data_IF_248914733745
#
_entry.id   IF_248914733745
#
_cell.length_a   1.000
_cell.length_b   1.000
_cell.length_c   1.000
_cell.angle_alpha   90.00
_cell.angle_beta   90.00
_cell.angle_gamma   90.00
#
_symmetry.space_group_name_H-M   'P 1'
#
loop_
_entity.id
_entity.type
_entity.pdbx_description
1 polymer ?
#
# COMPACT_ATOMS: atom_id res chain seq x y z
N UNK A 1 -24.71 -58.59 -2.80
CA UNK A 1 -26.25 -58.14 -1.65
C UNK A 1 -25.41 -56.94 -1.15
N UNK A 2 -26.66 -55.63 -1.23
CA UNK A 2 -26.57 -54.43 -0.90
C UNK A 2 -27.23 -53.96 0.17
N UNK A 3 -26.55 -52.71 1.06
CA UNK A 3 -27.36 -52.08 2.20
C UNK A 3 -26.40 -51.36 2.46
N UNK A 4 -26.55 -49.89 1.80
CA UNK A 4 -26.87 -48.72 2.12
C UNK A 4 -27.39 -48.10 3.94
N UNK A 5 -26.36 -47.04 3.78
CA UNK A 5 -26.82 -46.11 4.89
C UNK A 5 -26.72 -44.88 4.17
N UNK A 6 -27.35 -44.20 3.99
CA UNK A 6 -27.27 -42.90 3.56
C UNK A 6 -28.64 -42.46 4.72
N UNK A 7 -28.67 -41.31 4.90
CA UNK A 7 -29.22 -40.47 5.32
C UNK A 7 -29.59 -40.54 7.16
N UNK A 8 -28.74 -40.03 8.09
CA UNK A 8 -29.31 -38.84 9.06
C UNK A 8 -28.25 -37.94 9.45
N UNK A 9 -28.00 -36.93 9.05
CA UNK A 9 -27.56 -35.93 9.86
C UNK A 9 -27.71 -34.44 9.41
N UNK A 10 -28.13 -34.13 8.24
CA UNK A 10 -27.72 -32.75 7.53
C UNK A 10 -28.66 -31.72 7.98
N UNK A 11 -27.93 -31.28 9.23
CA UNK A 11 -27.67 -29.80 9.63
C UNK A 11 -26.54 -29.00 9.97
N UNK A 12 -25.98 -28.51 9.12
CA UNK A 12 -25.06 -27.74 9.01
C UNK A 12 -25.31 -26.29 9.10
N UNK A 13 -25.86 -25.85 10.18
CA UNK A 13 -25.99 -24.46 10.32
C UNK A 13 -24.31 -23.70 10.16
N UNK A 14 -25.06 -23.12 8.54
CA UNK A 14 -24.28 -22.09 7.93
C UNK A 14 -24.54 -20.31 9.04
N UNK A 15 -23.63 -20.70 10.25
CA UNK A 15 -23.59 -19.09 10.83
C UNK A 15 -22.46 -18.58 10.26
N UNK A 16 -23.00 -17.65 9.30
CA UNK A 16 -21.88 -16.29 9.20
C UNK A 16 -20.47 -16.65 10.38
N UNK A 17 -19.43 -16.76 9.76
CA UNK A 17 -18.61 -16.22 10.55
C UNK A 17 -18.42 -14.78 10.89
N UNK A 18 -18.83 -13.79 9.86
CA UNK A 18 -18.93 -12.64 10.39
C UNK A 18 -19.99 -11.78 10.69
N UNK A 19 -20.88 -12.45 11.89
CA UNK A 19 -22.11 -12.03 11.93
C UNK A 19 -22.10 -11.01 13.70
N UNK A 20 -20.71 -11.39 13.96
CA UNK A 20 -19.94 -10.60 14.92
C UNK A 20 -19.14 -9.04 15.02
N UNK A 21 -18.90 -9.27 13.43
CA UNK A 21 -18.38 -7.80 12.86
C UNK A 21 -19.47 -6.88 12.55
N UNK A 22 -20.91 -7.27 12.31
CA UNK A 22 -22.10 -6.26 11.81
C UNK A 22 -22.42 -5.72 13.15
N UNK A 23 -22.29 -6.34 14.24
CA UNK A 23 -23.33 -6.40 15.48
C UNK A 23 -22.31 -5.41 16.26
N UNK A 24 -21.04 -5.28 16.30
CA UNK A 24 -19.92 -4.20 16.51
C UNK A 24 -20.88 -2.61 16.86
N UNK A 25 -21.50 -2.58 17.99
CA UNK A 25 -22.09 -1.15 18.49
C UNK A 25 -20.87 -0.76 19.59
N UNK A 26 -20.37 0.28 19.31
CA UNK A 26 -18.96 1.31 20.00
C UNK A 26 -19.10 1.19 21.45
N UNK A 27 -18.49 0.24 22.05
CA UNK A 27 -18.48 0.59 23.52
C UNK A 27 -17.75 2.30 24.09
N UNK A 28 -18.36 3.45 24.03
CA UNK A 28 -17.62 4.53 24.45
C UNK A 28 -17.06 4.35 26.05
N UNK A 29 -16.20 4.28 26.08
CA UNK A 29 -14.88 4.35 27.29
C UNK A 29 -15.23 5.59 27.78
N UNK A 30 -16.40 6.03 28.83
CA UNK A 30 -16.20 7.56 28.98
C UNK A 30 -15.81 6.99 30.66
N UNK A 31 -13.99 7.14 30.85
CA UNK A 31 -13.15 7.29 32.15
C UNK A 31 -13.50 8.40 32.27
N UNK A 32 -14.46 9.18 32.67
CA UNK A 32 -14.34 10.30 34.12
C UNK A 32 -15.13 9.71 35.13
N UNK A 33 -14.27 8.92 36.20
CA UNK A 33 -14.66 9.10 37.55
C UNK A 33 -14.06 10.37 38.25
N UNK A 34 -14.41 11.65 38.25
CA UNK A 34 -14.26 12.67 39.09
C UNK A 34 -15.21 12.96 40.18
N UNK A 35 -14.75 12.03 41.17
CA UNK A 35 -15.35 12.48 42.74
C UNK A 35 -17.24 13.35 42.42
N UNK A 36 -18.04 12.22 42.97
CA UNK A 36 -19.22 12.84 43.63
C UNK A 36 -18.81 13.58 44.64
N UNK A 37 -19.03 14.68 44.73
CA UNK A 37 -19.54 15.61 46.06
C UNK A 37 -21.45 16.01 45.68
N UNK A 38 -22.09 15.65 46.34
CA UNK A 38 -23.27 16.36 46.20
C UNK A 38 -24.26 17.66 46.43
N UNK A 39 -24.80 18.11 45.50
CA UNK A 39 -24.77 19.24 45.44
C UNK A 39 -25.64 19.46 46.83
N UNK A 40 -25.64 20.11 47.50
CA UNK A 40 -26.46 21.11 48.56
C UNK A 40 -27.58 21.64 47.87
N UNK A 41 -28.84 22.23 48.20
CA UNK A 41 -29.77 22.48 47.98
C UNK A 41 -29.74 23.95 48.45
N UNK A 42 -29.25 25.49 48.02
CA UNK A 42 -29.69 26.77 48.15
C UNK A 42 -30.30 27.80 47.02
N UNK A 43 -31.96 28.20 47.79
CA UNK A 43 -33.16 28.61 46.69
C UNK A 43 -32.57 29.77 45.92
N UNK A 44 -33.00 29.62 44.61
CA UNK A 44 -33.37 30.80 43.62
C UNK A 44 -33.12 32.10 44.52
N UNK A 45 -32.06 33.09 43.63
CA UNK A 45 -32.61 34.43 43.25
C UNK A 45 -32.55 35.27 41.98
N UNK A 46 -33.27 35.28 41.43
CA UNK A 46 -33.49 35.62 39.58
C UNK A 46 -32.46 36.98 39.80
N UNK A 47 -31.53 37.51 38.95
CA UNK A 47 -31.29 38.81 38.24
C UNK A 47 -31.29 38.52 37.12
N UNK A 48 -32.08 38.92 36.23
CA UNK A 48 -32.21 38.94 34.78
C UNK A 48 -30.50 40.05 34.38
N UNK A 49 -29.28 40.18 33.70
CA UNK A 49 -28.71 40.02 33.23
C UNK A 49 -28.84 39.56 31.80
N UNK A 50 -29.36 40.68 30.45
CA UNK A 50 -29.44 40.38 28.82
C UNK A 50 -28.32 40.73 28.44
N UNK A 51 -27.47 39.48 27.55
CA UNK A 51 -26.01 40.34 26.75
C UNK A 51 -26.17 38.57 26.51
N UNK A 52 -27.00 38.07 25.11
CA UNK A 52 -26.40 37.15 24.42
C UNK A 52 -25.78 37.32 23.46
N UNK A 53 -24.84 37.13 23.68
CA UNK A 53 -23.23 37.18 22.22
C UNK A 53 -23.73 36.41 21.17
N UNK A 54 -23.96 36.92 20.22
CA UNK A 54 -24.62 35.72 18.89
C UNK A 54 -23.36 34.70 18.91
N UNK A 55 -22.05 34.70 18.49
CA UNK A 55 -20.74 34.23 18.94
C UNK A 55 -20.91 32.80 18.96
N UNK A 56 -21.80 32.23 19.88
CA UNK A 56 -21.88 31.13 20.81
C UNK A 56 -22.65 30.62 19.79
N UNK A 57 -23.75 30.62 18.99
CA UNK A 57 -24.33 29.65 18.01
C UNK A 57 -23.67 29.22 16.86
N UNK A 58 -22.57 29.67 16.38
CA UNK A 58 -22.09 29.44 15.14
C UNK A 58 -21.04 28.50 15.04
N UNK A 59 -20.52 28.22 16.72
CA UNK A 59 -19.41 27.15 16.59
C UNK A 59 -19.99 25.70 16.85
N UNK A 60 -21.63 25.83 17.40
CA UNK A 60 -21.97 24.43 17.85
C UNK A 60 -22.75 23.59 16.72
N UNK A 61 -22.70 24.14 15.69
CA UNK A 61 -22.98 23.31 14.24
C UNK A 61 -22.08 22.87 13.54
N UNK A 62 -20.69 23.19 13.82
CA UNK A 62 -19.51 22.88 13.40
C UNK A 62 -19.03 21.61 14.00
N UNK A 63 -19.37 21.17 15.43
CA UNK A 63 -18.90 20.22 15.60
C UNK A 63 -19.27 18.58 15.34
N UNK A 64 -20.11 18.66 15.11
CA UNK A 64 -20.09 17.30 14.83
C UNK A 64 -20.47 17.22 13.55
N UNK A 65 -19.91 17.70 12.53
CA UNK A 65 -19.30 17.10 11.08
C UNK A 65 -17.94 16.82 10.63
N UNK A 66 -17.52 17.50 11.91
CA UNK A 66 -15.70 17.61 11.89
C UNK A 66 -15.23 15.95 12.09
N UNK A 67 -16.34 15.81 13.11
CA UNK A 67 -16.18 14.26 14.21
C UNK A 67 -15.86 13.15 13.40
N UNK A 68 -17.38 13.47 12.44
CA UNK A 68 -17.70 12.16 12.03
C UNK A 68 -16.70 11.74 10.86
N UNK A 69 -16.16 12.81 10.37
CA UNK A 69 -15.16 12.91 8.80
C UNK A 69 -13.90 12.40 9.39
N UNK A 70 -13.15 12.70 10.83
CA UNK A 70 -12.31 11.86 11.48
C UNK A 70 -12.30 10.53 11.35
N UNK A 71 -13.40 10.03 12.17
CA UNK A 71 -13.94 9.19 12.66
C UNK A 71 -14.18 8.00 11.00
N UNK A 72 -14.44 8.48 9.93
CA UNK A 72 -14.36 8.06 8.78
C UNK A 72 -13.45 7.72 8.19
N UNK A 73 -12.16 9.00 7.92
CA UNK A 73 -11.08 9.23 7.98
C UNK A 73 -10.00 7.96 8.27
N UNK A 74 -10.34 7.59 9.81
CA UNK A 74 -9.40 6.75 10.95
C UNK A 74 -9.82 4.97 10.36
N UNK A 75 -11.39 4.95 10.11
CA UNK A 75 -11.87 3.69 9.63
C UNK A 75 -11.17 3.31 8.13
N UNK A 76 -11.03 4.17 7.32
CA UNK A 76 -10.92 4.00 5.74
C UNK A 76 -9.26 3.65 5.97
N UNK A 77 -8.52 4.39 7.20
CA UNK A 77 -7.11 4.03 7.39
C UNK A 77 -6.86 2.54 8.08
N UNK A 78 -7.65 2.03 8.48
CA UNK A 78 -8.14 0.92 8.98
C UNK A 78 -8.34 0.15 8.11
N UNK A 79 -9.03 0.21 7.00
CA UNK A 79 -9.60 -0.63 5.96
C UNK A 79 -8.69 -0.83 5.08
N UNK A 80 -7.85 0.42 4.65
CA UNK A 80 -6.63 0.44 3.68
C UNK A 80 -5.82 0.97 4.38
N UNK A 81 -4.83 0.44 5.02
CA UNK A 81 -3.43 0.99 5.65
C UNK A 81 -2.71 1.61 4.69
N UNK A 82 -1.80 2.66 4.26
CA UNK A 82 -1.22 3.29 3.35
C UNK A 82 0.22 3.52 4.20
N UNK A 83 -0.08 4.63 5.00
CA UNK A 83 1.29 4.90 5.99
C UNK A 83 1.94 3.66 7.15
N UNK A 84 3.74 4.22 6.95
CA UNK A 84 3.68 2.81 7.51
C UNK A 84 3.42 2.56 9.39
N UNK A 85 2.89 3.76 9.59
CA UNK A 85 2.31 4.48 11.18
C UNK A 85 0.39 3.44 11.37
N UNK A 86 -0.06 3.29 9.76
CA UNK A 86 -1.28 2.79 9.82
C UNK A 86 -1.09 0.93 10.10
N UNK A 87 0.04 0.80 9.75
CA UNK A 87 0.98 -0.74 10.11
C UNK A 87 1.45 -0.73 11.54
N UNK A 88 1.75 -0.14 12.36
CA UNK A 88 2.29 -0.21 13.40
C UNK A 88 1.03 -0.10 14.49
N UNK A 89 0.25 0.67 13.86
CA UNK A 89 -1.06 0.91 14.88
C UNK A 89 -1.84 -0.66 14.82
N UNK A 90 -1.91 -1.39 13.60
CA UNK A 90 -2.61 -2.41 13.24
C UNK A 90 -1.96 -3.58 14.21
N UNK A 91 0.22 -3.50 14.03
CA UNK A 91 0.24 -4.61 14.97
C UNK A 91 -0.01 -4.36 16.07
N UNK A 92 -0.01 -3.15 17.02
CA UNK A 92 -0.17 -2.49 18.35
C UNK A 92 -1.88 -3.38 18.72
N UNK A 93 -2.67 -2.71 17.72
CA UNK A 93 -4.27 -3.67 18.00
C UNK A 93 -4.49 -4.98 18.17
N UNK A 94 -3.80 -5.81 17.14
CA UNK A 94 -3.24 -7.36 17.02
C UNK A 94 -2.38 -7.71 18.32
N UNK A 95 -1.54 -6.85 18.59
CA UNK A 95 -1.04 -7.35 20.10
C UNK A 95 -1.92 -7.43 21.27
N UNK A 96 -2.53 -6.32 21.45
CA UNK A 96 -3.63 -5.79 22.43
C UNK A 96 -4.42 -7.35 22.31
N UNK A 97 -5.55 -7.37 21.33
CA UNK A 97 -6.16 -8.11 21.33
C UNK A 97 -5.69 -9.84 21.67
N UNK A 98 -4.66 -10.10 20.91
CA UNK A 98 -3.82 -11.42 21.87
C UNK A 98 -3.90 -11.41 23.08
N UNK A 99 -3.38 -10.13 23.53
CA UNK A 99 -3.33 -10.21 25.46
C UNK A 99 -4.48 -10.32 26.15
N UNK A 100 -5.63 -9.86 24.91
CA UNK A 100 -7.06 -10.03 25.74
C UNK A 100 -7.80 -11.23 25.44
N UNK A 101 -7.25 -12.32 24.37
CA UNK A 101 -7.18 -13.63 24.02
C UNK A 101 -6.95 -14.29 24.90
N UNK A 102 -5.32 -14.42 25.26
CA UNK A 102 -4.43 -15.24 26.17
C UNK A 102 -5.07 -14.93 27.91
N UNK A 103 -5.67 -13.50 28.05
CA UNK A 103 -6.51 -13.43 29.40
C UNK A 103 -7.80 -14.10 29.49
N UNK A 104 -8.71 -14.28 28.53
CA UNK A 104 -9.74 -15.03 28.24
C UNK A 104 -9.56 -16.26 28.34
N UNK A 105 -8.83 -17.27 27.88
CA UNK A 105 -8.24 -18.68 27.81
C UNK A 105 -7.76 -19.04 28.83
N UNK A 106 -7.43 -18.37 29.39
CA UNK A 106 -6.72 -18.44 31.40
C UNK A 106 -7.73 -18.60 32.11
N UNK A 107 -9.22 -18.03 31.70
CA UNK A 107 -10.18 -17.70 32.91
C UNK A 107 -10.94 -18.81 32.53
N UNK A 108 -11.02 -19.55 31.17
CA UNK A 108 -12.36 -19.94 30.40
C UNK A 108 -11.51 -21.39 30.41
N UNK A 109 -10.73 -21.94 30.87
CA UNK A 109 -9.93 -23.02 30.57
C UNK A 109 -10.65 -24.19 31.46
N UNK A 110 -11.08 -24.90 31.41
CA UNK A 110 -11.36 -26.11 32.33
C UNK A 110 -10.49 -26.90 32.75
N UNK A 111 -9.67 -27.57 31.90
CA UNK A 111 -8.87 -28.52 31.68
C UNK A 111 -7.27 -28.22 31.45
N UNK A 112 -5.89 -28.95 31.49
CA UNK A 112 -5.09 -28.33 30.99
C UNK A 112 -5.33 -28.61 29.54
N UNK A 113 -5.54 -29.59 28.83
CA UNK A 113 -5.58 -30.23 27.48
C UNK A 113 -6.57 -29.11 26.64
N UNK A 114 -7.84 -28.91 27.41
CA UNK A 114 -8.29 -27.49 26.66
C UNK A 114 -7.67 -26.56 26.50
N UNK A 115 -7.02 -26.13 27.39
CA UNK A 115 -5.86 -24.73 27.19
C UNK A 115 -4.80 -24.96 26.53
N UNK A 116 -4.59 -25.88 26.10
CA UNK A 116 -3.50 -26.29 24.95
C UNK A 116 -3.86 -26.02 23.06
N UNK A 117 -5.67 -26.86 23.41
CA UNK A 117 -6.29 -26.63 22.23
C UNK A 117 -6.55 -25.11 21.98
N UNK A 118 -7.26 -24.64 22.75
CA UNK A 118 -7.70 -22.60 22.86
C UNK A 118 -6.22 -21.90 22.73
N UNK A 119 -5.23 -22.04 23.18
CA UNK A 119 -4.01 -22.03 22.96
C UNK A 119 -3.44 -22.08 21.29
N UNK A 120 -4.05 -23.23 20.63
CA UNK A 120 -3.68 -23.73 19.39
C UNK A 120 -4.44 -22.96 18.34
N UNK A 121 -5.68 -23.01 18.95
CA UNK A 121 -7.28 -22.14 17.60
C UNK A 121 -6.11 -20.71 18.02
N UNK A 122 -5.62 -20.42 18.96
CA UNK A 122 -5.54 -18.37 19.19
C UNK A 122 -4.52 -18.76 18.53
N UNK A 123 -3.49 -19.49 18.22
CA UNK A 123 -1.88 -18.81 17.70
C UNK A 123 -2.31 -18.96 15.67
N UNK A 124 -3.23 -19.99 15.33
CA UNK A 124 -3.55 -20.08 14.31
C UNK A 124 -4.13 -18.72 13.53
N UNK A 125 -5.24 -18.52 14.28
CA UNK A 125 -5.84 -17.00 14.15
C UNK A 125 -4.66 -15.52 13.97
N UNK A 126 -3.87 -15.45 15.07
CA UNK A 126 -2.57 -14.72 14.78
C UNK A 126 -2.17 -14.62 13.72
N UNK A 127 -1.20 -15.97 13.32
CA UNK A 127 -0.51 -16.03 12.20
C UNK A 127 -1.65 -16.03 11.09
N UNK A 128 -2.91 -16.12 10.50
CA UNK A 128 -3.25 -15.72 9.92
C UNK A 128 -3.81 -14.15 9.64
N UNK A 129 -4.07 -13.79 10.80
CA UNK A 129 -3.96 -11.75 10.81
C UNK A 129 -2.57 -11.15 10.62
N UNK A 130 -1.38 -12.20 10.76
CA UNK A 130 -0.28 -11.65 10.73
C UNK A 130 0.34 -11.49 9.33
N UNK A 131 0.12 -12.55 8.29
CA UNK A 131 -0.18 -13.41 7.28
C UNK A 131 -0.98 -11.93 6.86
N UNK A 132 -2.10 -11.56 6.69
CA UNK A 132 -3.19 -10.80 6.08
C UNK A 132 -2.33 -9.16 6.28
N UNK A 133 -1.59 -8.45 7.28
CA UNK A 133 -1.35 -7.73 7.38
C UNK A 133 0.13 -7.64 6.18
N UNK A 134 1.15 -8.35 6.56
CA UNK A 134 1.81 -8.58 5.44
C UNK A 134 1.75 -8.35 4.15
N UNK A 135 0.30 -9.34 3.66
CA UNK A 135 0.04 -9.26 2.22
C UNK A 135 -0.29 -7.56 2.19
N UNK A 136 -0.98 -7.40 2.73
CA UNK A 136 -1.47 -5.50 2.79
C UNK A 136 -0.09 -4.47 2.77
N UNK A 137 1.02 -5.49 3.35
CA UNK A 137 2.01 -4.17 3.30
C UNK A 137 3.05 -4.27 1.93
N UNK A 138 3.03 -5.81 1.53
CA UNK A 138 3.49 -5.90 0.21
C UNK A 138 2.58 -5.44 -0.78
N UNK A 139 1.23 -5.45 -1.03
CA UNK A 139 0.43 -4.67 -1.86
C UNK A 139 0.82 -3.04 -1.76
N UNK A 140 1.07 -2.32 -0.50
CA UNK A 140 0.69 -1.23 -0.50
C UNK A 140 2.66 -0.58 -1.02
N UNK A 141 3.92 -1.62 -1.20
CA UNK A 141 5.25 -1.87 -1.00
C UNK A 141 5.07 -1.87 -2.54
N UNK A 142 4.20 -2.80 -3.45
CA UNK A 142 4.56 -3.04 -4.59
C UNK A 142 3.96 -1.74 -5.52
N UNK A 143 2.62 -0.99 -5.26
CA UNK A 143 1.94 0.10 -5.62
C UNK A 143 3.31 1.28 -5.65
N UNK A 144 3.43 1.59 -4.33
CA UNK A 144 4.41 2.37 -4.27
C UNK A 144 5.89 2.53 -4.97
N UNK A 145 6.28 1.44 -5.35
CA UNK A 145 7.62 1.17 -6.43
C UNK A 145 6.91 1.65 -7.29
N UNK A 146 5.86 1.30 -8.21
CA UNK A 146 5.18 1.53 -9.65
C UNK A 146 5.11 2.76 -9.74
N UNK A 147 4.69 3.64 -8.18
CA UNK A 147 4.22 5.41 -8.43
C UNK A 147 5.54 5.62 -8.38
N UNK A 148 6.54 5.42 -7.51
CA UNK A 148 8.04 6.10 -7.74
C UNK A 148 9.48 5.90 -8.72
N UNK A 149 8.19 5.20 -9.92
CA UNK A 149 8.76 4.58 -11.00
C UNK A 149 8.33 5.54 -11.96
N UNK A 150 6.99 5.60 -11.88
CA UNK A 150 6.40 6.36 -13.05
C UNK A 150 6.65 8.04 -12.67
N UNK A 151 6.96 8.35 -11.73
CA UNK A 151 7.34 9.93 -11.07
C UNK A 151 8.72 10.07 -11.59
N UNK A 152 9.70 9.13 -10.99
CA UNK A 152 10.92 9.69 -11.61
C UNK A 152 11.09 9.08 -12.79
N UNK A 153 10.79 8.46 -14.17
CA UNK A 153 10.44 8.09 -15.49
C UNK A 153 9.89 9.94 -15.78
N UNK A 154 9.15 10.50 -15.63
CA UNK A 154 8.37 11.63 -15.40
C UNK A 154 9.13 13.18 -15.44
N UNK A 155 10.12 12.82 -14.32
CA UNK A 155 10.70 13.71 -13.66
C UNK A 155 11.92 13.90 -14.96
N UNK A 156 12.60 12.76 -15.38
CA UNK A 156 13.55 12.54 -16.23
C UNK A 156 13.02 13.06 -17.19
N UNK A 157 12.18 12.74 -17.97
CA UNK A 157 11.38 13.26 -19.59
C UNK A 157 11.23 14.67 -19.44
N UNK A 158 11.11 15.56 -17.93
CA UNK A 158 10.60 16.96 -18.28
C UNK A 158 12.08 17.47 -19.05
N UNK A 159 11.75 18.49 -19.58
CA UNK A 159 12.99 19.42 -20.59
C UNK A 159 13.81 20.09 -18.75
N UNK A 160 15.14 20.25 -19.24
CA UNK A 160 15.47 20.93 -18.23
C UNK A 160 15.06 22.45 -17.91
N UNK A 161 15.53 23.39 -16.98
CA UNK A 161 14.90 24.01 -16.76
C UNK A 161 16.54 25.54 -16.51
N UNK A 162 16.75 26.41 -17.29
CA UNK A 162 18.35 26.90 -17.23
C UNK A 162 17.80 28.36 -17.15
N UNK A 163 18.04 28.95 -15.68
CA UNK A 163 17.84 30.40 -15.81
C UNK A 163 19.01 31.49 -16.48
N UNK A 164 18.67 32.05 -17.07
CA UNK A 164 19.58 32.73 -18.01
C UNK A 164 19.83 34.46 -16.51
N UNK A 165 21.22 34.77 -16.73
CA UNK A 165 21.37 36.44 -15.98
C UNK A 165 19.94 36.85 -15.67
N UNK A 166 19.39 37.15 -17.27
CA UNK A 166 18.29 37.95 -16.96
C UNK A 166 16.92 37.79 -17.09
N UNK A 167 16.94 36.42 -15.74
CA UNK A 167 15.72 36.09 -15.19
C UNK A 167 14.92 35.33 -16.14
N UNK A 168 15.28 35.16 -16.86
CA UNK A 168 14.18 34.29 -17.74
C UNK A 168 14.56 32.75 -17.88
N UNK A 169 13.67 32.11 -18.02
CA UNK A 169 14.13 30.41 -18.10
C UNK A 169 13.62 30.05 -19.98
N UNK A 170 14.75 28.97 -20.37
CA UNK A 170 14.74 28.15 -21.33
C UNK A 170 14.17 26.89 -20.78
N UNK A 171 13.84 26.59 -21.74
CA UNK A 171 13.35 24.73 -21.34
C UNK A 171 13.94 24.37 -22.66
N UNK A 172 15.20 23.34 -21.95
CA UNK A 172 16.35 22.68 -23.15
C UNK A 172 15.86 20.98 -22.75
N UNK A 173 15.89 20.65 -24.08
CA UNK A 173 15.89 19.51 -24.20
C UNK A 173 17.14 18.86 -24.64
N UNK A 174 17.77 17.93 -23.68
CA UNK A 174 18.94 17.38 -23.83
C UNK A 174 18.74 16.03 -24.36
N UNK A 175 20.04 15.17 -25.05
CA UNK A 175 19.71 14.12 -25.57
C UNK A 175 19.56 12.85 -24.04
N UNK A 176 19.85 13.17 -23.36
CA UNK A 176 19.41 12.33 -22.05
C UNK A 176 17.77 12.72 -21.60
N UNK A 177 17.34 13.58 -21.94
CA UNK A 177 15.67 14.08 -21.52
C UNK A 177 15.11 13.79 -23.00
N UNK A 178 15.80 13.78 -23.81
CA UNK A 178 14.85 13.04 -24.91
C UNK A 178 14.95 11.30 -25.14
N UNK A 179 16.17 10.43 -24.74
CA UNK A 179 16.47 9.34 -24.36
C UNK A 179 15.87 8.92 -23.42
N UNK A 180 15.18 10.06 -22.30
CA UNK A 180 14.52 9.37 -21.57
C UNK A 180 12.92 8.86 -21.41
N UNK A 181 12.25 10.01 -22.52
CA UNK A 181 10.70 9.94 -22.86
C UNK A 181 10.76 9.00 -24.04
N UNK A 182 11.93 8.68 -24.97
CA UNK A 182 11.21 7.24 -25.47
C UNK A 182 11.45 6.17 -24.65
N UNK A 183 12.51 5.91 -23.72
CA UNK A 183 12.04 4.79 -22.51
C UNK A 183 11.04 4.58 -21.60
N UNK A 184 10.74 6.17 -21.28
CA UNK A 184 9.00 6.59 -20.65
C UNK A 184 8.03 5.64 -21.62
N UNK A 185 7.93 5.88 -22.50
CA UNK A 185 7.08 5.62 -23.60
C UNK A 185 7.08 3.77 -24.19
N UNK A 186 8.52 3.61 -23.55
CA UNK A 186 8.79 2.13 -23.81
C UNK A 186 7.94 1.35 -22.86
N UNK A 187 8.13 2.13 -22.05
CA UNK A 187 7.69 1.20 -20.14
C UNK A 187 6.62 1.20 -19.70
N UNK A 188 5.42 2.46 -20.46
CA UNK A 188 4.55 2.64 -20.15
C UNK A 188 3.62 1.25 -21.43
N UNK A 189 3.80 1.47 -22.26
CA UNK A 189 3.76 0.07 -23.44
C UNK A 189 4.15 -1.30 -23.18
N UNK A 190 5.14 -1.70 -21.94
CA UNK A 190 5.87 -2.92 -21.80
C UNK A 190 4.88 -3.53 -20.49
N UNK A 191 4.06 -2.33 -19.60
CA UNK A 191 3.34 -2.67 -18.68
C UNK A 191 1.83 -2.86 -18.98
N UNK A 192 1.50 -2.03 -20.07
CA UNK A 192 -0.24 -2.47 -20.90
C UNK A 192 -0.03 -4.02 -20.87
N UNK A 193 -1.66 -4.40 -20.67
CA UNK A 193 -1.72 -5.81 -21.71
C UNK A 193 -1.90 -5.74 -22.97
N UNK A 194 -0.65 -6.72 -23.25
CA UNK A 194 -1.36 -7.19 -24.56
C UNK A 194 -1.98 -7.15 -25.31
N UNK A 195 -2.84 -6.71 -26.07
CA UNK A 195 -4.12 -6.29 -26.74
C UNK A 195 -3.62 -7.17 -28.35
N UNK A 196 -2.48 -6.68 -29.03
CA UNK A 196 -2.17 -7.20 -30.41
C UNK A 196 -0.79 -7.25 -30.36
N UNK A 197 -0.86 -8.42 -30.92
CA UNK A 197 0.65 -8.95 -31.19
C UNK A 197 1.33 -8.67 -31.77
N UNK A 198 0.91 -7.65 -33.30
CA UNK A 198 1.87 -6.98 -33.99
C UNK A 198 2.52 -5.66 -33.45
N UNK A 199 1.70 -4.96 -32.59
CA UNK A 199 2.25 -3.51 -32.05
C UNK A 199 3.39 -3.91 -31.10
N UNK A 200 3.03 -5.33 -30.46
CA UNK A 200 4.19 -6.18 -28.79
C UNK A 200 4.99 -6.25 -29.41
N UNK A 201 5.14 -7.05 -30.83
CA UNK A 201 6.25 -6.95 -31.77
C UNK A 201 7.53 -5.97 -32.41
N UNK A 202 6.25 -5.17 -32.91
CA UNK A 202 7.32 -3.43 -33.19
C UNK A 202 8.18 -2.58 -32.22
N UNK A 203 7.13 -3.00 -30.93
CA UNK A 203 7.70 -2.53 -29.70
C UNK A 203 8.79 -3.19 -29.11
N UNK A 204 9.02 -4.69 -28.96
CA UNK A 204 10.02 -5.56 -28.84
C UNK A 204 11.42 -5.07 -29.93
N UNK A 205 10.73 -4.71 -30.88
CA UNK A 205 12.22 -4.23 -31.72
C UNK A 205 12.63 -3.29 -31.70
N UNK A 206 11.92 -2.08 -31.17
CA UNK A 206 12.46 -1.00 -30.58
C UNK A 206 13.01 -0.57 -29.57
N UNK A 207 12.32 -1.17 -28.59
CA UNK A 207 13.18 -2.56 -27.24
C UNK A 207 14.79 -2.38 -27.74
N UNK A 208 14.85 -3.04 -28.33
CA UNK A 208 16.36 -4.08 -28.83
C UNK A 208 17.19 -3.24 -29.52
N UNK A 209 16.48 -2.18 -30.22
CA UNK A 209 17.78 -1.25 -31.13
C UNK A 209 18.11 0.02 -30.16
N UNK A 210 17.24 0.15 -28.99
CA UNK A 210 17.46 1.33 -28.03
C UNK A 210 18.51 0.72 -27.13
N UNK A 211 18.45 -1.15 -27.14
CA UNK A 211 19.18 -1.58 -26.02
C UNK A 211 20.48 -2.00 -26.50
N UNK A 212 20.66 -1.71 -27.88
CA UNK A 212 21.67 -1.78 -28.83
C UNK A 212 22.42 -1.03 -29.11
N UNK A 213 22.01 0.23 -28.52
CA UNK A 213 22.67 1.89 -28.45
C UNK A 213 23.43 2.12 -27.30
N UNK A 214 23.15 0.96 -26.51
CA UNK A 214 23.35 1.15 -24.65
C UNK A 214 24.85 0.20 -24.81
N UNK A 215 25.90 0.53 -23.99
CA UNK A 215 27.07 -0.35 -24.10
C UNK A 215 26.74 -1.32 -23.16
N UNK A 216 27.28 -2.52 -23.53
CA UNK A 216 26.38 -4.10 -23.49
C UNK A 216 27.30 -3.98 -22.05
N UNK A 217 26.45 -3.63 -20.91
CA UNK A 217 26.31 -4.04 -19.82
C UNK A 217 26.15 -5.77 -19.66
N UNK A 218 26.14 -6.30 -18.70
CA UNK A 218 25.38 -7.41 -18.21
C UNK A 218 24.11 -7.27 -18.05
N UNK A 219 23.16 -6.34 -18.08
CA UNK A 219 21.99 -6.18 -17.63
C UNK A 219 21.26 -5.90 -19.26
N UNK A 220 22.05 -5.29 -19.82
CA UNK A 220 21.73 -4.78 -21.62
C UNK A 220 21.54 -6.26 -22.01
N UNK A 221 22.36 -7.19 -21.56
CA UNK A 221 22.37 -8.49 -22.51
C UNK A 221 21.55 -9.29 -22.53
N UNK A 222 21.01 -9.29 -20.99
CA UNK A 222 19.67 -9.67 -20.06
C UNK A 222 18.73 -9.73 -20.98
N UNK A 223 18.31 -8.16 -20.69
CA UNK A 223 16.93 -7.69 -21.65
C UNK A 223 16.96 -8.05 -23.27
N UNK A 224 18.25 -7.77 -24.13
CA UNK A 224 18.18 -8.15 -25.24
C UNK A 224 17.64 -9.73 -25.61
N UNK A 225 18.43 -10.85 -24.43
CA UNK A 225 17.99 -11.77 -24.12
C UNK A 225 16.44 -12.57 -24.17
N UNK A 226 15.96 -12.04 -23.08
CA UNK A 226 14.25 -12.25 -22.86
C UNK A 226 13.74 -11.26 -24.11
N UNK A 227 13.94 -10.21 -24.65
CA UNK A 227 13.21 -9.85 -25.79
C UNK A 227 13.22 -10.69 -26.89
N UNK A 228 14.52 -11.01 -27.51
CA UNK A 228 14.59 -12.17 -28.56
C UNK A 228 13.96 -13.49 -28.40
N UNK A 229 13.54 -13.89 -26.87
CA UNK A 229 13.09 -14.93 -26.41
C UNK A 229 11.44 -14.59 -26.41
N UNK A 230 11.00 -13.51 -25.98
CA UNK A 230 9.31 -13.47 -26.54
C UNK A 230 8.84 -13.12 -28.15
N UNK A 231 9.93 -12.69 -28.35
CA UNK A 231 10.13 -12.61 -30.03
C UNK A 231 9.82 -13.88 -30.58
N UNK A 232 10.76 -14.40 -30.63
CA UNK A 232 10.59 -16.11 -31.24
C UNK A 232 9.26 -16.38 -30.78
N UNK A 233 8.56 -16.21 -29.66
CA UNK A 233 7.47 -17.14 -29.10
C UNK A 233 6.43 -16.87 -30.15
N UNK A 234 6.65 -15.34 -30.20
CA UNK A 234 5.25 -14.69 -30.94
C UNK A 234 5.31 -14.46 -31.94
N UNK A 235 6.96 -14.94 -32.84
CA UNK A 235 6.95 -15.42 -34.39
C UNK A 235 6.70 -16.68 -34.99
N UNK A 236 6.24 -17.84 -33.75
CA UNK A 236 6.05 -19.21 -33.99
C UNK A 236 4.84 -19.21 -33.76
N UNK A 237 3.99 -18.04 -33.15
CA UNK A 237 2.50 -18.02 -33.01
C UNK A 237 2.10 -19.11 -31.96
N UNK A 238 2.80 -19.58 -30.93
CA UNK A 238 2.51 -20.34 -29.87
C UNK A 238 1.49 -19.89 -28.67
N UNK A 239 0.05 -20.41 -29.34
CA UNK A 239 -0.58 -20.57 -28.26
C UNK A 239 -0.65 -20.45 -26.98
N UNK A 240 0.42 -20.89 -26.32
CA UNK A 240 1.36 -21.01 -25.36
C UNK A 240 0.92 -19.94 -24.27
N UNK A 241 -0.02 -20.44 -23.28
CA UNK A 241 -1.11 -19.75 -22.98
C UNK A 241 -0.67 -18.31 -22.05
N UNK A 242 -1.53 -16.92 -22.50
CA UNK A 242 -1.12 -15.63 -21.78
C UNK A 242 -0.31 -16.23 -20.42
N UNK A 243 -0.95 -17.04 -19.41
CA UNK A 243 -0.30 -17.33 -18.27
C UNK A 243 0.94 -17.73 -18.22
N UNK A 244 1.99 -18.46 -19.53
CA UNK A 244 3.62 -18.84 -19.54
C UNK A 244 4.19 -17.39 -19.76
N UNK A 245 3.93 -16.65 -20.51
CA UNK A 245 4.07 -15.55 -21.27
C UNK A 245 4.41 -14.52 -19.84
N UNK A 246 3.30 -14.26 -19.19
CA UNK A 246 3.18 -13.52 -17.93
C UNK A 246 4.12 -13.59 -16.98
N UNK A 247 4.61 -14.53 -16.94
CA UNK A 247 6.39 -14.96 -15.90
C UNK A 247 7.54 -14.17 -16.57
N UNK A 248 7.50 -14.14 -18.18
CA UNK A 248 8.32 -14.00 -18.33
C UNK A 248 8.45 -11.98 -19.01
N UNK A 249 7.04 -11.63 -19.12
CA UNK A 249 6.93 -10.54 -19.56
C UNK A 249 7.26 -10.03 -18.14
N UNK A 250 7.07 -10.24 -17.06
CA UNK A 250 7.04 -9.74 -15.63
C UNK A 250 8.63 -9.40 -15.32
N UNK A 251 9.06 -10.56 -16.07
CA UNK A 251 10.75 -10.86 -15.70
C UNK A 251 11.25 -9.27 -17.05
N UNK A 252 11.24 -9.39 -18.14
CA UNK A 252 11.50 -8.55 -19.07
C UNK A 252 11.38 -6.83 -18.61
N UNK A 253 9.73 -6.73 -18.00
CA UNK A 253 9.37 -5.69 -16.87
C UNK A 253 10.47 -4.26 -16.20
N UNK A 254 10.50 -5.90 -15.27
CA UNK A 254 11.67 -6.02 -13.95
C UNK A 254 12.94 -5.61 -14.51
N UNK A 255 13.50 -6.06 -15.46
CA UNK A 255 15.19 -6.25 -15.87
C UNK A 255 14.79 -4.60 -16.56
N UNK A 256 14.47 -4.32 -17.38
CA UNK A 256 13.74 -3.00 -18.07
C UNK A 256 13.66 -2.16 -16.94
N UNK A 257 13.22 -2.17 -16.20
CA UNK A 257 12.87 -1.01 -14.86
C UNK A 257 14.50 -0.80 -14.59
N UNK A 258 15.26 -1.96 -13.93
CA UNK A 258 16.31 -1.81 -13.55
C UNK A 258 17.49 -1.40 -14.71
N UNK A 259 17.23 -1.53 -15.56
CA UNK A 259 18.22 -0.96 -16.58
C UNK A 259 17.81 1.23 -16.60
N UNK A 260 16.70 1.29 -16.59
CA UNK A 260 16.75 2.51 -16.41
C UNK A 260 17.32 3.40 -15.43
N UNK A 261 16.86 2.63 -14.13
CA UNK A 261 17.17 2.99 -13.12
C UNK A 261 18.77 3.44 -13.36
N UNK A 262 19.24 2.43 -13.66
CA UNK A 262 21.05 2.19 -13.91
C UNK A 262 21.27 3.64 -14.44
N UNK A 263 20.76 3.41 -15.58
CA UNK A 263 21.04 4.27 -16.94
C UNK A 263 20.91 5.95 -16.19
N UNK A 264 19.75 6.25 -15.45
CA UNK A 264 19.61 7.53 -14.90
C UNK A 264 20.74 7.72 -13.70
N UNK A 265 21.06 6.75 -12.35
CA UNK A 265 22.00 6.93 -11.43
C UNK A 265 22.98 7.60 -12.02
N UNK A 266 23.65 7.10 -13.27
CA UNK A 266 24.71 7.92 -13.24
C UNK A 266 24.32 9.10 -14.48
N UNK A 267 23.43 9.52 -14.51
CA UNK A 267 23.18 10.40 -15.29
C UNK A 267 22.66 11.98 -13.90
N UNK A 268 22.47 11.80 -12.63
CA UNK A 268 22.40 12.47 -11.51
C UNK A 268 23.62 12.83 -10.89
N UNK A 269 24.84 12.28 -11.46
CA UNK A 269 26.06 12.54 -11.20
C UNK A 269 26.36 14.26 -12.10
N UNK A 270 25.88 14.40 -13.40
CA UNK A 270 26.19 15.37 -13.96
C UNK A 270 25.16 16.46 -14.02
N UNK A 271 24.43 16.63 -12.59
CA UNK A 271 23.30 17.53 -12.23
C UNK A 271 23.67 17.63 -11.04
N UNK A 272 24.61 18.38 -10.43
CA UNK A 272 24.47 19.17 -9.07
C UNK A 272 22.83 19.41 -8.96
N UNK A 273 21.77 19.14 -8.78
CA UNK A 273 20.32 19.51 -8.24
C UNK A 273 20.16 18.83 -6.75
N UNK A 274 20.01 20.08 -5.98
CA UNK A 274 19.96 19.70 -4.87
C UNK A 274 19.26 18.74 -4.20
N UNK A 275 19.05 17.81 -3.84
CA UNK A 275 18.25 16.39 -3.30
C UNK A 275 16.58 17.22 -3.04
N UNK A 276 15.94 16.87 -2.77
CA UNK A 276 14.41 16.86 -2.50
C UNK A 276 14.35 15.99 -1.78
N UNK A 277 14.06 16.45 -0.09
CA UNK A 277 14.18 15.74 0.87
C UNK A 277 13.18 14.45 0.62
N UNK A 278 13.94 13.30 0.83
CA UNK A 278 13.03 12.46 0.74
C UNK A 278 12.61 12.23 1.94
N UNK A 279 10.74 11.97 2.24
CA UNK A 279 9.79 11.89 2.94
C UNK A 279 10.30 11.02 3.94
N UNK A 280 11.25 10.07 3.33
CA UNK A 280 11.76 8.96 4.96
C UNK A 280 12.76 9.14 4.61
N UNK A 281 13.03 9.22 5.76
CA UNK A 281 14.50 8.94 6.24
C UNK A 281 14.95 7.76 7.60
N UNK A 282 14.69 6.81 7.57
CA UNK A 282 15.12 5.51 8.69
C UNK A 282 16.76 6.44 9.38
N UNK A 283 16.14 6.62 10.54
CA UNK A 283 17.30 6.52 11.45
C UNK A 283 17.40 5.24 11.75
N UNK A 284 18.97 4.77 11.72
CA UNK A 284 19.59 3.68 12.28
C UNK A 284 19.79 4.12 13.82
N UNK A 285 19.61 3.20 14.48
CA UNK A 285 19.77 3.87 16.03
C UNK A 285 21.21 3.57 16.14
N UNK A 286 22.01 5.02 16.65
CA UNK A 286 23.52 4.70 16.74
C UNK A 286 23.51 3.78 18.26
N UNK A 287 24.92 3.10 17.28
CA UNK A 287 25.66 2.43 18.38
C UNK A 287 25.92 2.57 19.53
N UNK A 288 25.40 2.72 20.51
CA UNK A 288 25.70 2.93 22.08
C UNK A 288 26.98 1.69 22.39
N UNK A 289 28.26 2.87 21.95
CA UNK A 289 29.75 2.55 22.73
C UNK A 289 29.87 2.83 24.03
#
# INVERSE_FOLDING_TARGET
MTKSYAESSSQTFQVDPDHHVRNYKHISCQSNIGIQTEACDIENLAHEHQGETDDDRINSSLGPRSESLDQDQELQRRLHPTRPDDFATLQSELLQWRCREERKITKTARNAAHKQEMIKLLLRKESHLLRKIDQLKNSVTDKWKTEQMELMMEMMSKPKQWEISNGSVIRVDTPQTCRARIMKSMYDKLIEKVDNVGARIELLERIKTLVETIDYRGLAKDVCMLVNRELQMLQQGTDLGQEFMEGMRKRLSNQFTKLVTRLNSDACHESEIQPIPAKFRLHKPDAIH
#
